data_IF_343442204526
#
_entry.id   IF_343442204526
#
_cell.length_a   1.000
_cell.length_b   1.000
_cell.length_c   1.000
_cell.angle_alpha   90.00
_cell.angle_beta   90.00
_cell.angle_gamma   90.00
#
_symmetry.space_group_name_H-M   'P 1'
#
loop_
_entity.id
_entity.type
_entity.pdbx_description
1 polymer ?
#
# COMPACT_ATOMS: atom_id res chain seq x y z
N UNK A 1 9.02 12.08 5.81
CA UNK A 1 8.67 11.39 3.87
C UNK A 1 7.55 11.51 3.74
N UNK A 2 7.28 12.13 2.27
CA UNK A 2 6.20 12.04 1.31
C UNK A 2 6.10 10.49 1.00
N UNK A 3 5.15 10.32 0.30
CA UNK A 3 4.98 9.10 -0.59
C UNK A 3 5.70 9.19 -2.09
N UNK A 4 6.12 10.44 -2.87
CA UNK A 4 6.66 10.80 -3.83
C UNK A 4 8.10 10.42 -3.16
N UNK A 5 8.80 10.96 -2.24
CA UNK A 5 10.20 11.06 -2.01
C UNK A 5 10.52 9.14 -1.67
N UNK A 6 9.74 8.11 -1.34
CA UNK A 6 9.60 7.31 -1.51
C UNK A 6 9.69 6.15 -2.56
N UNK A 7 8.77 6.71 -3.53
CA UNK A 7 8.60 6.13 -4.58
C UNK A 7 9.93 5.94 -5.38
N UNK A 8 10.37 7.55 -5.45
CA UNK A 8 12.20 8.16 -6.38
C UNK A 8 13.20 7.40 -5.36
N UNK A 9 12.85 7.01 -4.13
CA UNK A 9 14.10 6.28 -3.41
C UNK A 9 13.88 4.70 -4.34
N UNK A 10 12.49 4.17 -4.17
CA UNK A 10 12.50 2.95 -4.82
C UNK A 10 13.04 2.81 -6.24
N UNK A 11 12.55 3.53 -7.12
CA UNK A 11 13.12 3.61 -8.64
C UNK A 11 14.20 3.68 -8.73
N UNK A 12 15.30 4.22 -7.81
CA UNK A 12 16.64 4.57 -7.79
C UNK A 12 17.36 3.43 -7.61
N UNK A 13 16.78 2.26 -6.76
CA UNK A 13 17.27 1.24 -6.43
C UNK A 13 16.69 -0.52 -7.35
N UNK A 14 15.63 -0.26 -7.76
CA UNK A 14 15.01 -1.08 -8.85
C UNK A 14 14.69 -1.04 -10.19
N UNK A 15 15.74 -1.41 -10.80
CA UNK A 15 15.59 -0.98 -12.42
C UNK A 15 14.78 -2.00 -12.88
N UNK A 16 14.34 -3.78 -12.05
CA UNK A 16 13.78 -4.50 -12.81
C UNK A 16 12.50 -4.83 -11.95
N UNK A 17 11.60 -5.75 -12.32
CA UNK A 17 10.81 -6.35 -11.47
C UNK A 17 11.45 -7.30 -10.44
N UNK A 18 10.94 -8.17 -8.83
CA UNK A 18 9.74 -7.32 -8.39
C UNK A 18 10.46 -6.13 -7.24
N UNK A 19 9.55 -4.75 -7.39
CA UNK A 19 9.81 -4.31 -6.31
C UNK A 19 9.71 -4.72 -4.67
N UNK A 20 10.56 -5.11 -4.48
CA UNK A 20 10.36 -5.85 -1.91
C UNK A 20 9.50 -5.48 -1.78
N UNK A 21 8.74 -6.01 -0.96
CA UNK A 21 8.09 -4.98 0.45
C UNK A 21 9.44 -4.93 1.52
N UNK A 22 10.09 -5.47 1.44
CA UNK A 22 11.50 -5.43 2.61
C UNK A 22 11.96 -4.13 2.61
N UNK A 23 12.22 -3.94 0.86
CA UNK A 23 13.03 -2.57 0.41
C UNK A 23 12.12 -1.42 1.13
N UNK A 24 10.61 -1.39 0.54
CA UNK A 24 9.96 -0.31 1.17
C UNK A 24 9.55 0.26 2.56
N UNK A 25 9.53 -1.08 3.64
CA UNK A 25 9.24 -1.19 4.74
C UNK A 25 11.19 -0.80 5.31
N UNK A 26 11.74 -1.19 4.64
CA UNK A 26 13.12 -0.85 5.54
C UNK A 26 13.84 0.88 5.25
N UNK A 27 13.26 1.65 3.87
CA UNK A 27 13.50 2.91 3.79
C UNK A 27 11.98 3.89 4.04
N UNK A 28 11.20 3.01 4.62
CA UNK A 28 10.30 3.91 5.49
C UNK A 28 10.70 4.26 6.97
N UNK A 29 10.98 2.79 7.64
CA UNK A 29 11.84 2.78 9.14
C UNK A 29 13.09 3.75 8.74
N UNK A 30 13.82 4.17 8.11
CA UNK A 30 14.94 5.26 7.83
C UNK A 30 15.20 6.38 7.53
N UNK A 31 13.66 6.49 6.99
CA UNK A 31 13.18 7.72 6.92
C UNK A 31 12.24 8.63 6.53
N UNK A 32 11.29 7.85 7.12
CA UNK A 32 10.09 8.38 7.84
C UNK A 32 9.80 9.25 9.26
N UNK A 33 10.64 10.56 9.29
CA UNK A 33 10.02 11.34 10.49
C UNK A 33 8.59 11.30 11.13
N UNK A 34 8.79 10.53 12.11
CA UNK A 34 7.07 9.89 13.37
C UNK A 34 7.05 8.45 12.62
N UNK A 35 7.14 7.54 11.85
CA UNK A 35 7.33 6.47 12.49
C UNK A 35 8.79 5.75 12.61
N UNK A 36 9.14 5.23 13.92
CA UNK A 36 10.69 4.69 13.79
C UNK A 36 10.54 2.90 13.32
N UNK A 37 9.47 2.14 13.86
CA UNK A 37 9.90 0.79 13.43
C UNK A 37 8.40 0.66 12.85
N UNK A 38 8.35 -0.45 11.85
CA UNK A 38 7.22 -0.83 11.72
C UNK A 38 7.41 -3.15 11.75
N UNK A 39 6.59 -2.99 12.57
CA UNK A 39 6.50 -4.64 13.04
C UNK A 39 5.29 -5.05 11.55
N UNK A 40 5.72 -6.27 11.43
CA UNK A 40 4.76 -7.12 10.65
C UNK A 40 4.40 -8.47 11.50
N UNK A 41 3.11 -9.08 11.99
CA UNK A 41 2.81 -9.77 12.73
C UNK A 41 1.80 -10.92 11.85
N UNK A 42 1.64 -11.84 12.02
CA UNK A 42 0.53 -12.94 10.87
C UNK A 42 -0.12 -13.56 12.53
N UNK A 43 -1.52 -13.39 12.13
CA UNK A 43 -2.64 -13.43 13.22
C UNK A 43 -3.51 -14.56 12.31
N UNK A 44 -3.55 -15.81 13.34
CA UNK A 44 -4.09 -16.85 12.94
C UNK A 44 -5.81 -16.71 13.54
N UNK A 45 -6.77 -16.45 12.94
CA UNK A 45 -8.17 -16.63 12.96
C UNK A 45 -8.97 -17.67 13.20
N UNK A 46 -9.59 -18.21 13.65
CA UNK A 46 -10.59 -19.33 13.48
C UNK A 46 -11.51 -19.92 12.50
N UNK A 47 -11.75 -18.31 11.53
CA UNK A 47 -11.83 -18.30 10.58
C UNK A 47 -11.17 -17.89 9.24
N UNK A 48 -10.21 -18.08 8.52
CA UNK A 48 -9.62 -17.26 7.27
C UNK A 48 -10.53 -16.40 6.79
N UNK A 49 -9.56 -14.91 7.00
CA UNK A 49 -10.56 -13.61 6.58
C UNK A 49 -9.83 -13.10 5.57
N UNK A 50 -8.65 -13.30 5.15
CA UNK A 50 -7.42 -12.81 4.20
C UNK A 50 -7.67 -11.26 4.21
N UNK A 51 -7.68 -10.91 5.16
CA UNK A 51 -7.25 -9.16 5.55
C UNK A 51 -5.85 -9.52 5.72
N UNK A 52 -5.42 -7.85 5.91
CA UNK A 52 -4.61 -6.97 6.47
C UNK A 52 -4.79 -5.51 7.25
N UNK A 53 -3.97 -5.12 8.14
CA UNK A 53 -4.57 -3.83 8.81
C UNK A 53 -3.21 -3.50 8.87
N UNK A 54 -3.41 -2.03 9.20
CA UNK A 54 -2.27 -1.31 9.75
C UNK A 54 -2.85 -0.68 11.25
N UNK A 55 -1.98 -0.61 12.11
CA UNK A 55 -1.78 -0.57 13.22
C UNK A 55 -0.71 0.31 14.00
N UNK A 56 -1.43 1.55 14.58
CA UNK A 56 -0.16 2.35 15.52
C UNK A 56 -0.39 2.34 16.74
N UNK A 57 0.71 0.86 17.41
CA UNK A 57 0.93 1.36 18.66
C UNK A 57 1.13 1.75 19.79
N UNK A 58 1.42 2.72 19.53
CA UNK A 58 1.52 4.59 20.50
C UNK A 58 3.45 5.13 20.13
N UNK A 59 3.41 5.76 20.88
CA UNK A 59 4.76 6.54 20.46
C UNK A 59 5.67 6.00 21.67
N UNK A 60 7.18 5.90 21.02
CA UNK A 60 8.16 5.46 21.69
C UNK A 60 9.26 6.67 21.53
N UNK A 61 10.22 6.22 22.54
CA UNK A 61 11.54 6.99 22.49
C UNK A 61 12.67 6.28 23.10
N UNK A 62 13.66 6.43 22.33
CA UNK A 62 15.23 5.54 21.93
C UNK A 62 16.01 6.13 23.53
N UNK A 63 15.97 7.15 24.04
CA UNK A 63 16.40 8.07 25.27
C UNK A 63 15.40 9.14 25.56
N UNK A 64 15.63 9.67 26.72
CA UNK A 64 14.50 11.05 27.15
C UNK A 64 15.34 11.90 26.29
N UNK A 65 16.50 12.26 25.50
CA UNK A 65 17.04 13.47 24.81
C UNK A 65 16.39 13.01 23.15
N UNK A 66 16.06 12.38 22.96
CA UNK A 66 15.57 11.67 21.36
C UNK A 66 13.93 12.36 20.98
N UNK A 67 13.98 12.68 20.10
CA UNK A 67 12.74 12.76 19.63
C UNK A 67 11.60 11.19 19.50
N UNK A 68 10.15 11.03 20.12
CA UNK A 68 9.17 10.58 19.93
C UNK A 68 8.95 9.97 18.55
N UNK A 69 8.94 8.47 18.71
CA UNK A 69 8.50 8.17 17.04
C UNK A 69 7.55 7.21 17.23
N UNK A 70 6.57 6.70 16.17
CA UNK A 70 5.31 5.95 15.97
C UNK A 70 5.92 4.69 16.04
N UNK A 71 5.54 3.97 16.97
CA UNK A 71 5.83 2.31 16.46
C UNK A 71 4.74 1.58 15.72
N UNK A 72 4.68 1.34 15.06
CA UNK A 72 3.40 1.04 13.79
C UNK A 72 3.33 -0.51 13.82
N UNK A 73 2.76 -1.10 13.51
CA UNK A 73 1.87 -3.04 13.20
C UNK A 73 1.23 -3.07 11.66
N UNK A 74 1.92 -3.70 11.11
CA UNK A 74 0.90 -4.20 9.51
C UNK A 74 0.84 -5.86 10.32
N UNK A 75 -0.42 -6.34 10.97
CA UNK A 75 -1.23 -7.41 11.06
C UNK A 75 -2.25 -8.27 10.03
N UNK A 76 -1.28 -9.37 9.24
CA UNK A 76 -2.74 -9.96 8.56
C UNK A 76 -2.89 -11.23 9.09
N UNK A 77 -3.64 -11.68 8.22
CA UNK A 77 -4.22 -13.22 8.12
C UNK A 77 -3.18 -14.12 7.96
N UNK A 78 -2.61 -15.41 8.50
CA UNK A 78 -1.71 -16.38 8.29
C UNK A 78 -2.12 -17.30 6.97
N UNK A 79 -3.69 -16.96 6.55
CA UNK A 79 -4.16 -17.65 5.66
C UNK A 79 -3.62 -17.12 4.29
N UNK A 80 -3.06 -15.91 4.18
CA UNK A 80 -3.03 -15.11 3.11
C UNK A 80 -1.53 -15.80 2.39
N UNK A 81 -0.83 -16.45 3.55
CA UNK A 81 0.83 -17.00 3.04
C UNK A 81 0.92 -18.28 2.28
N UNK A 82 -0.26 -18.57 1.70
CA UNK A 82 -0.55 -19.76 0.62
C UNK A 82 -0.86 -19.01 -0.56
N UNK A 83 -1.33 -17.56 -0.70
CA UNK A 83 -1.35 -16.84 -1.90
C UNK A 83 -0.08 -15.35 -1.63
N UNK A 84 1.04 -15.69 -1.70
CA UNK A 84 2.12 -14.62 -2.07
C UNK A 84 2.48 -13.46 -2.15
N UNK A 85 1.81 -13.49 -3.66
CA UNK A 85 1.40 -12.12 -4.36
C UNK A 85 0.12 -11.35 -3.48
N UNK A 86 -0.82 -12.23 -3.14
CA UNK A 86 -1.92 -11.56 -2.24
C UNK A 86 -1.26 -10.86 -1.49
N UNK A 87 -0.59 -11.37 -0.36
CA UNK A 87 -0.16 -11.01 1.07
C UNK A 87 0.53 -9.56 0.54
N UNK A 88 2.14 -10.26 -0.38
CA UNK A 88 2.81 -8.43 -0.86
C UNK A 88 1.74 -7.00 -0.98
N UNK A 89 1.12 -7.94 -1.72
CA UNK A 89 0.08 -6.45 -2.55
C UNK A 89 -0.72 -5.75 -1.05
N UNK A 90 -1.33 -6.89 -0.23
CA UNK A 90 -2.13 -6.39 0.78
C UNK A 90 -0.81 -5.36 1.58
N UNK A 91 0.08 -6.40 2.19
CA UNK A 91 0.92 -5.61 3.18
C UNK A 91 1.66 -4.20 2.73
N UNK A 92 1.85 -4.19 1.19
CA UNK A 92 2.73 -3.22 0.87
C UNK A 92 1.17 -2.30 0.75
N UNK A 93 0.12 -1.88 0.44
CA UNK A 93 -1.16 -1.58 0.88
C UNK A 93 -1.14 -0.77 2.08
N UNK A 94 -1.44 -1.36 3.12
CA UNK A 94 -1.32 -1.40 4.71
C UNK A 94 -0.13 -0.49 4.99
N UNK A 95 1.35 -0.39 4.36
CA UNK A 95 2.20 0.35 4.65
C UNK A 95 2.30 1.31 4.25
N UNK A 96 1.25 1.63 2.73
CA UNK A 96 0.98 3.19 2.86
C UNK A 96 0.32 3.71 3.48
N UNK A 97 -0.65 3.25 4.69
CA UNK A 97 -0.90 4.13 5.33
C UNK A 97 0.09 4.82 6.62
N UNK A 98 0.74 4.33 6.52
CA UNK A 98 2.13 5.34 7.37
C UNK A 98 1.97 7.04 6.95
N UNK A 99 1.70 7.04 5.15
CA UNK A 99 1.43 8.68 4.86
C UNK A 99 -0.16 8.85 5.07
N UNK A 100 -0.62 8.52 5.99
CA UNK A 100 -1.76 9.01 6.46
C UNK A 100 -2.13 10.55 7.15
N UNK A 101 -2.59 11.10 7.13
CA UNK A 101 -2.97 12.36 8.12
C UNK A 101 -3.97 11.72 9.47
N UNK A 102 -3.91 12.54 10.35
CA UNK A 102 -5.04 12.44 11.31
C UNK A 102 -6.33 12.30 11.34
N UNK A 103 -6.91 12.94 10.11
CA UNK A 103 -8.33 12.44 9.53
C UNK A 103 -8.32 11.10 8.58
N UNK A 104 -7.62 11.10 8.06
CA UNK A 104 -7.34 9.90 7.00
C UNK A 104 -7.47 8.31 7.95
N UNK A 105 -6.48 8.25 9.16
CA UNK A 105 -6.59 7.43 10.33
C UNK A 105 -8.05 6.65 10.79
N UNK A 106 -8.10 5.86 10.56
CA UNK A 106 -9.56 4.90 11.40
C UNK A 106 -8.83 4.03 12.80
N UNK A 107 -8.17 5.48 13.39
CA UNK A 107 -8.01 4.89 15.06
C UNK A 107 -8.90 5.02 16.11
N UNK A 108 -10.16 5.14 15.47
CA UNK A 108 -11.27 4.57 16.57
C UNK A 108 -12.40 3.77 16.29
N UNK A 109 -13.45 3.42 17.17
CA UNK A 109 -14.31 2.56 17.33
C UNK A 109 -15.22 3.20 15.87
N UNK A 110 -15.73 4.72 16.63
CA UNK A 110 -16.96 5.15 15.72
C UNK A 110 -15.98 5.59 14.03
N UNK A 111 -14.85 5.91 14.09
CA UNK A 111 -14.03 5.72 12.80
C UNK A 111 -14.16 4.86 11.93
N UNK A 112 -13.71 3.67 12.34
CA UNK A 112 -13.91 2.28 11.91
C UNK A 112 -15.46 1.62 11.56
N UNK A 113 -16.50 2.03 12.40
CA UNK A 113 -18.24 2.26 11.73
C UNK A 113 -18.48 2.80 10.64
N UNK A 114 -17.76 3.68 10.98
CA UNK A 114 -18.06 4.72 9.51
C UNK A 114 -17.57 4.60 8.16
N UNK A 115 -15.93 4.00 7.87
CA UNK A 115 -15.11 3.35 6.84
C UNK A 115 -15.63 2.08 6.70
N UNK A 116 -16.77 1.54 7.59
CA UNK A 116 -17.38 0.51 6.77
C UNK A 116 -18.55 0.52 6.25
N UNK A 117 -19.29 1.66 6.94
CA UNK A 117 -20.47 2.13 6.29
C UNK A 117 -20.35 2.43 4.85
N UNK A 118 -19.27 3.44 4.50
CA UNK A 118 -19.10 4.23 3.35
C UNK A 118 -18.46 2.49 2.23
N UNK A 119 -17.49 1.63 3.51
CA UNK A 119 -17.50 0.60 1.90
C UNK A 119 -18.28 0.13 1.77
N UNK A 120 -19.46 -0.31 2.21
CA UNK A 120 -20.66 -1.03 2.05
C UNK A 120 -21.86 0.13 1.22
N UNK A 121 -21.92 1.28 0.76
CA UNK A 121 -22.57 1.90 0.60
C UNK A 121 -21.72 2.89 -0.64
N UNK A 122 -20.53 2.73 -0.72
CA UNK A 122 -19.82 3.46 -2.00
C UNK A 122 -20.23 4.97 -2.42
N UNK A 123 -19.86 5.98 -1.14
CA UNK A 123 -20.67 7.35 -0.77
C UNK A 123 -20.35 7.73 -2.05
N UNK A 124 -21.21 9.22 -2.43
CA UNK A 124 -20.73 10.29 -3.53
C UNK A 124 -19.37 10.87 -3.35
N UNK A 125 -18.71 11.42 -4.36
CA UNK A 125 -17.29 12.23 -4.03
C UNK A 125 -17.39 12.88 -3.33
N UNK A 126 -18.71 13.80 -2.74
CA UNK A 126 -18.64 15.12 -1.84
C UNK A 126 -19.14 14.81 -0.22
N UNK A 127 -19.49 13.58 -0.70
CA UNK A 127 -19.79 12.75 1.21
C UNK A 127 -18.63 11.99 1.38
N UNK A 128 -17.85 11.27 0.42
CA UNK A 128 -16.76 10.63 1.11
C UNK A 128 -15.97 11.07 2.42
N UNK A 129 -15.94 10.54 3.52
CA UNK A 129 -14.91 10.77 4.28
C UNK A 129 -13.32 10.62 3.95
N UNK A 130 -12.28 11.45 4.03
CA UNK A 130 -10.95 11.42 4.36
C UNK A 130 -10.29 10.35 4.59
N UNK A 131 -10.98 9.30 5.26
CA UNK A 131 -10.65 7.88 5.27
C UNK A 131 -10.81 7.09 4.31
N UNK A 132 -12.05 7.10 4.11
CA UNK A 132 -12.42 6.43 3.03
C UNK A 132 -11.79 6.32 1.55
N UNK A 133 -11.51 7.96 1.03
CA UNK A 133 -10.23 8.14 0.41
C UNK A 133 -9.02 7.89 0.56
N UNK A 134 -8.61 7.65 1.35
CA UNK A 134 -7.27 7.23 2.09
C UNK A 134 -7.22 5.81 1.53
N UNK A 135 -8.22 4.92 2.44
CA UNK A 135 -8.55 3.26 1.20
C UNK A 135 -7.74 3.60 -0.12
N UNK A 136 -9.01 4.00 -0.96
CA UNK A 136 -8.30 4.51 -2.42
C UNK A 136 -7.22 4.41 -2.48
N UNK A 137 -6.79 5.52 -1.97
CA UNK A 137 -5.37 6.11 -2.56
C UNK A 137 -4.19 5.18 -1.82
N UNK A 138 -4.39 4.67 -1.25
CA UNK A 138 -3.45 3.54 -0.66
C UNK A 138 -3.39 2.33 -1.74
N UNK A 139 -4.26 1.71 -1.98
CA UNK A 139 -4.53 0.69 -2.81
C UNK A 139 -3.62 1.37 -3.86
N UNK A 140 -3.91 2.74 -4.42
CA UNK A 140 -3.18 3.15 -5.74
C UNK A 140 -1.57 3.70 -5.15
N UNK A 141 -1.48 3.65 -4.08
CA UNK A 141 -0.07 4.27 -3.72
C UNK A 141 0.77 2.65 -3.96
N UNK A 142 0.46 1.37 -3.78
CA UNK A 142 0.34 0.10 -3.73
C UNK A 142 0.64 0.04 -5.33
N UNK A 143 -0.44 -0.09 -5.75
CA UNK A 143 -0.79 -0.36 -7.37
C UNK A 143 0.60 0.09 -8.10
N UNK A 144 1.07 1.81 -7.79
CA UNK A 144 2.38 2.60 -8.69
C UNK A 144 3.86 2.26 -8.10
N UNK A 145 3.58 1.98 -6.74
CA UNK A 145 5.25 1.62 -6.00
C UNK A 145 5.69 -0.01 -6.39
N UNK A 146 4.57 -0.97 -6.46
CA UNK A 146 4.68 -2.18 -7.00
C UNK A 146 4.94 -2.27 -8.57
N UNK A 147 4.27 -1.56 -8.99
CA UNK A 147 4.51 -1.45 -10.94
C UNK A 147 5.38 0.29 -11.22
N UNK A 148 6.03 0.72 -10.96
CA UNK A 148 6.50 1.89 -11.11
C UNK A 148 6.79 2.11 -12.53
N UNK A 149 6.42 3.63 -13.30
CA UNK A 149 6.58 3.61 -14.47
C UNK A 149 7.63 3.86 -15.25
N UNK A 150 8.69 3.15 -15.07
CA UNK A 150 9.61 2.32 -15.66
C UNK A 150 9.48 0.81 -16.37
N UNK A 151 8.83 0.29 -15.24
CA UNK A 151 8.84 -1.03 -15.23
C UNK A 151 7.45 -1.14 -16.15
N UNK A 152 6.53 -0.85 -15.72
CA UNK A 152 5.14 -0.49 -16.47
C UNK A 152 4.91 -0.42 -17.89
N UNK A 153 5.77 0.70 -18.62
CA UNK A 153 5.77 0.97 -19.70
C UNK A 153 6.46 0.26 -20.62
N UNK A 154 7.28 -0.63 -20.55
CA UNK A 154 7.57 -1.72 -21.65
C UNK A 154 6.53 -3.24 -21.91
N UNK A 155 5.82 -3.10 -20.59
CA UNK A 155 4.55 -4.06 -20.64
C UNK A 155 3.46 -3.81 -21.21
N UNK A 156 3.17 -2.43 -21.83
CA UNK A 156 2.12 -2.02 -22.01
C UNK A 156 1.48 -2.22 -23.37
N UNK A 157 2.66 -2.08 -24.15
CA UNK A 157 2.38 -2.61 -26.03
C UNK A 157 1.78 -3.72 -25.88
N UNK A 158 2.92 -4.51 -25.81
CA UNK A 158 2.56 -6.11 -25.23
C UNK A 158 1.14 -6.76 -24.78
N UNK A 159 0.69 -5.99 -23.76
CA UNK A 159 -0.27 -5.88 -23.42
C UNK A 159 -1.74 -5.46 -23.88
N UNK A 160 -1.70 -4.60 -24.65
CA UNK A 160 -2.22 -4.15 -25.98
C UNK A 160 -2.65 -4.25 -26.69
N UNK A 161 -1.34 -4.63 -27.24
CA UNK A 161 -1.65 -6.22 -28.35
C UNK A 161 -2.33 -7.73 -28.31
N UNK A 162 -2.10 -7.73 -27.20
CA UNK A 162 -2.74 -9.24 -26.59
C UNK A 162 -1.52 -10.26 -26.38
N UNK A 163 -0.05 -10.00 -26.69
CA UNK A 163 1.02 -10.31 -26.93
C UNK A 163 1.87 -11.41 -25.44
N UNK A 164 1.23 -10.12 -24.44
CA UNK A 164 1.44 -10.69 -23.07
C UNK A 164 0.03 -10.78 -22.41
N UNK A 165 -0.23 -11.92 -21.34
CA UNK A 165 -1.23 -12.14 -20.96
C UNK A 165 -1.31 -11.43 -19.04
N UNK A 166 -1.85 -11.27 -18.78
CA UNK A 166 -2.42 -10.82 -17.39
C UNK A 166 -1.56 -12.03 -16.36
N UNK A 167 -1.63 -12.91 -16.80
CA UNK A 167 -0.93 -13.53 -15.66
C UNK A 167 0.42 -13.90 -15.82
N UNK A 168 0.87 -13.24 -17.28
CA UNK A 168 2.29 -13.53 -17.33
C UNK A 168 2.78 -12.19 -16.45
N UNK A 169 2.17 -10.74 -16.90
CA UNK A 169 2.40 -10.21 -16.01
C UNK A 169 2.51 -9.94 -14.83
N UNK A 170 1.12 -10.57 -14.08
CA UNK A 170 0.85 -10.87 -12.42
C UNK A 170 2.23 -11.38 -12.27
N UNK A 171 2.74 -12.67 -13.05
CA UNK A 171 4.01 -13.13 -12.51
C UNK A 171 5.15 -12.91 -12.23
N UNK A 172 5.64 -11.63 -13.58
CA UNK A 172 6.58 -11.11 -13.60
C UNK A 172 6.62 -9.90 -12.36
N UNK A 173 5.64 -9.27 -12.15
CA UNK A 173 4.99 -8.62 -10.93
C UNK A 173 5.49 -8.49 -10.03
N UNK A 174 5.22 -10.19 -10.17
CA UNK A 174 4.78 -10.95 -8.15
C UNK A 174 2.96 -9.80 -7.65
N UNK A 175 2.17 -9.48 -8.43
CA UNK A 175 0.83 -8.94 -7.67
C UNK A 175 0.15 -9.89 -8.32
N UNK A 176 -1.70 -9.52 -7.73
CA UNK A 176 -2.32 -10.34 -8.19
C UNK A 176 -3.01 -9.87 -9.61
N UNK A 177 -3.08 -11.46 -10.16
CA UNK A 177 -3.62 -10.87 -11.57
C UNK A 177 -5.20 -9.78 -11.82
N UNK A 178 -6.07 -9.87 -10.12
CA UNK A 178 -6.66 -8.69 -10.67
C UNK A 178 -7.06 -7.54 -10.40
N UNK A 179 -5.57 -7.19 -10.39
CA UNK A 179 -4.56 -5.79 -10.36
C UNK A 179 -4.31 -5.51 -11.91
N UNK A 180 -4.40 -6.25 -12.54
CA UNK A 180 -3.28 -6.22 -13.77
C UNK A 180 -3.92 -4.97 -15.00
N UNK A 181 -5.59 -5.19 -15.11
CA UNK A 181 -6.74 -4.35 -15.84
C UNK A 181 -6.27 -2.92 -15.50
N UNK A 182 -6.33 -2.87 -14.00
CA UNK A 182 -6.26 -1.78 -13.24
C UNK A 182 -4.77 -0.85 -13.40
N UNK A 183 -3.32 -1.42 -13.31
CA UNK A 183 -2.47 -1.13 -13.56
C UNK A 183 -2.18 -0.91 -14.94
N UNK A 184 -2.94 -1.80 -15.75
CA UNK A 184 -2.62 -1.28 -17.62
C UNK A 184 -3.38 -0.26 -18.35
N UNK A 185 -4.41 0.03 -17.51
CA UNK A 185 -5.38 0.73 -17.88
C UNK A 185 -4.48 2.40 -18.02
N UNK A 186 -5.24 3.51 -18.74
CA UNK A 186 -4.65 5.08 -18.81
C UNK A 186 -4.60 5.83 -17.54
N UNK A 187 -5.85 5.00 -16.65
CA UNK A 187 -6.16 5.77 -15.43
C UNK A 187 -4.78 5.71 -14.76
N UNK A 188 -4.35 4.20 -14.39
CA UNK A 188 -3.05 4.62 -14.09
C UNK A 188 -2.00 5.58 -14.00
N UNK A 189 -2.13 6.41 -14.74
CA UNK A 189 -1.02 7.96 -15.48
C UNK A 189 -1.62 8.85 -14.27
N UNK A 190 -3.35 8.88 -14.41
CA UNK A 190 -3.92 10.09 -13.43
C UNK A 190 -3.52 9.67 -11.79
N UNK A 191 -3.99 8.57 -11.58
CA UNK A 191 -3.84 8.09 -10.07
C UNK A 191 -2.05 8.64 -9.72
N UNK A 192 -1.44 8.45 -10.90
CA UNK A 192 -0.03 8.40 -10.22
C UNK A 192 0.30 10.05 -10.19
N UNK A 193 -0.08 10.65 -10.97
CA UNK A 193 0.22 11.99 -11.08
C UNK A 193 -0.20 12.60 -10.16
N UNK A 194 -1.35 12.60 -9.38
CA UNK A 194 -2.23 13.20 -8.26
C UNK A 194 -1.23 12.47 -7.12
N UNK A 195 -0.83 11.46 -6.92
CA UNK A 195 0.00 10.60 -5.89
C UNK A 195 1.11 11.49 -5.96
N UNK A 196 1.63 11.66 -6.87
CA UNK A 196 2.93 12.27 -6.89
C UNK A 196 2.92 14.11 -6.48
N UNK A 197 1.29 14.77 -6.61
CA UNK A 197 2.14 15.81 -6.13
C UNK A 197 1.22 15.83 -4.99
N UNK A 198 0.95 15.26 -3.95
CA UNK A 198 0.88 14.84 -2.41
C UNK A 198 2.01 14.57 -1.94
#
# INVERSE_FOLDING_TARGET
MRFKDLYDEAVAQVQEPPVRFELLKALINQRHHGVGEIEVRAISYPVQNHQAHFVTLGEDRTSAYDEEFTVAEIRYCDGVDEHPNERRFALTKELMHVFDTEEEKTNTRARFVQLMSEIQNTPLPQHASAMYLSEIATKWMAAVILCPKHIRQPLLDPYREGTMKEAEIAAKLQIPRSFIPDIMDDYYNRAFDTLMAK
#
